data_IF_596918229420
#
_entry.id   IF_596918229420
#
_cell.length_a   1.000
_cell.length_b   1.000
_cell.length_c   1.000
_cell.angle_alpha   90.00
_cell.angle_beta   90.00
_cell.angle_gamma   90.00
#
_symmetry.space_group_name_H-M   'P 1'
#
loop_
_entity.id
_entity.type
_entity.pdbx_description
1 polymer ?
#
# COMPACT_ATOMS: atom_id res chain seq x y z
N UNK A 1 4.90 -62.99 -23.96
CA UNK A 1 5.52 -63.75 -22.44
C UNK A 1 6.87 -62.15 -23.06
N UNK A 2 6.67 -61.12 -21.87
CA UNK A 2 8.01 -60.58 -21.76
C UNK A 2 9.38 -61.61 -21.10
N UNK A 3 10.29 -61.23 -22.06
CA UNK A 3 11.66 -62.01 -21.20
C UNK A 3 12.13 -61.49 -19.56
N UNK A 4 12.35 -62.43 -18.85
CA UNK A 4 12.54 -62.17 -17.42
C UNK A 4 13.79 -61.21 -17.31
N UNK A 5 14.31 -60.83 -18.52
CA UNK A 5 15.83 -59.94 -18.66
C UNK A 5 15.06 -58.54 -18.28
N UNK A 6 13.54 -58.05 -19.32
CA UNK A 6 13.81 -57.16 -19.68
C UNK A 6 12.35 -56.05 -18.28
N UNK A 7 12.25 -57.69 -17.76
CA UNK A 7 11.43 -57.21 -16.38
C UNK A 7 12.60 -56.65 -15.42
N UNK A 8 13.86 -57.48 -14.95
CA UNK A 8 14.80 -57.13 -14.49
C UNK A 8 15.40 -55.80 -14.51
N UNK A 9 15.36 -55.90 -15.90
CA UNK A 9 16.31 -54.43 -16.73
C UNK A 9 15.09 -52.99 -15.90
N UNK A 10 13.42 -53.04 -16.17
CA UNK A 10 13.08 -52.34 -16.08
C UNK A 10 12.77 -52.27 -14.67
N UNK A 11 13.05 -53.44 -13.72
CA UNK A 11 12.96 -52.64 -11.98
C UNK A 11 14.24 -51.94 -11.75
N UNK A 12 15.56 -52.42 -11.73
CA UNK A 12 17.01 -51.90 -11.86
C UNK A 12 17.11 -50.59 -12.72
N UNK A 13 16.32 -49.93 -13.46
CA UNK A 13 15.97 -48.67 -14.26
C UNK A 13 15.20 -47.70 -13.46
N UNK A 14 13.89 -48.33 -12.70
CA UNK A 14 13.04 -47.56 -12.12
C UNK A 14 13.56 -47.74 -10.58
N UNK A 15 14.40 -48.38 -10.10
CA UNK A 15 15.14 -47.86 -8.57
C UNK A 15 16.31 -47.06 -8.97
N UNK A 16 16.93 -46.88 -9.90
CA UNK A 16 17.81 -45.74 -9.75
C UNK A 16 17.18 -44.78 -10.74
N UNK A 17 16.25 -44.73 -10.79
CA UNK A 17 15.46 -43.09 -11.03
C UNK A 17 14.54 -42.73 -10.06
N UNK A 18 14.18 -43.85 -8.74
CA UNK A 18 14.03 -43.63 -7.68
C UNK A 18 14.50 -42.89 -6.79
N UNK A 19 16.13 -43.24 -6.61
CA UNK A 19 17.04 -42.80 -6.35
C UNK A 19 17.68 -41.72 -6.60
N UNK A 20 17.61 -41.27 -7.40
CA UNK A 20 17.93 -39.90 -8.33
C UNK A 20 16.85 -38.77 -7.66
N UNK A 21 15.68 -39.02 -7.91
CA UNK A 21 14.60 -38.34 -7.31
C UNK A 21 15.05 -38.05 -5.88
N UNK A 22 14.65 -39.06 -5.07
CA UNK A 22 14.81 -38.76 -3.67
C UNK A 22 16.78 -38.38 -3.06
N UNK A 23 17.32 -38.06 -4.34
CA UNK A 23 18.60 -37.51 -3.50
C UNK A 23 18.03 -36.27 -4.45
N UNK A 24 17.57 -35.69 -5.44
CA UNK A 24 17.26 -34.65 -5.50
C UNK A 24 16.93 -33.32 -5.11
N UNK A 25 15.46 -34.22 -4.21
CA UNK A 25 14.47 -33.54 -3.19
C UNK A 25 15.29 -33.38 -1.95
N UNK A 26 15.88 -34.45 -1.60
CA UNK A 26 16.52 -34.05 -0.08
C UNK A 26 17.63 -32.63 -0.51
N UNK A 27 18.37 -32.69 -1.56
CA UNK A 27 19.28 -31.54 -2.12
C UNK A 27 18.30 -30.35 -1.98
N UNK A 28 17.41 -30.23 -2.73
CA UNK A 28 16.60 -28.88 -2.58
C UNK A 28 16.08 -28.58 -1.17
N UNK A 29 15.45 -29.53 -0.83
CA UNK A 29 15.06 -28.98 1.08
C UNK A 29 16.16 -28.33 1.58
N UNK A 30 17.29 -29.29 1.52
CA UNK A 30 18.77 -28.91 1.95
C UNK A 30 18.97 -27.16 1.65
N UNK A 31 18.89 -27.23 0.54
CA UNK A 31 19.22 -25.66 0.01
C UNK A 31 18.22 -24.98 0.30
N UNK A 32 17.06 -25.18 0.34
CA UNK A 32 15.73 -24.37 0.91
C UNK A 32 16.04 -23.98 2.35
N UNK A 33 16.55 -24.79 3.20
CA UNK A 33 16.43 -24.59 4.41
C UNK A 33 18.05 -23.80 4.16
N UNK A 34 18.94 -23.62 3.78
CA UNK A 34 19.87 -23.25 3.81
C UNK A 34 19.72 -21.44 3.46
N UNK A 35 18.85 -21.27 2.95
CA UNK A 35 18.30 -19.70 2.45
C UNK A 35 17.43 -19.37 3.70
N UNK A 36 16.69 -20.23 4.22
CA UNK A 36 15.89 -19.68 5.30
C UNK A 36 17.01 -18.88 6.17
N UNK A 37 17.92 -20.20 6.18
CA UNK A 37 18.92 -19.59 7.76
C UNK A 37 19.50 -17.96 7.14
N UNK A 38 19.90 -18.18 6.10
CA UNK A 38 20.52 -17.06 5.74
C UNK A 38 19.74 -15.44 6.00
N UNK A 39 18.29 -15.73 5.44
CA UNK A 39 17.57 -15.13 5.36
C UNK A 39 17.56 -14.66 7.31
N UNK A 40 16.91 -15.55 8.05
CA UNK A 40 16.93 -15.31 9.56
C UNK A 40 18.22 -14.76 10.03
N UNK A 41 19.33 -14.69 9.65
CA UNK A 41 20.73 -14.24 10.18
C UNK A 41 20.68 -12.57 9.80
N UNK A 42 20.26 -12.97 8.20
CA UNK A 42 20.44 -11.11 7.77
C UNK A 42 19.37 -10.49 8.62
N UNK A 43 17.94 -11.08 8.70
CA UNK A 43 17.01 -10.10 9.51
C UNK A 43 17.76 -9.95 11.30
N UNK A 44 18.25 -10.86 11.98
CA UNK A 44 18.87 -11.10 13.12
C UNK A 44 19.56 -9.60 13.46
N UNK A 45 20.44 -9.70 12.40
CA UNK A 45 20.93 -8.61 12.05
C UNK A 45 21.01 -7.13 11.78
N UNK A 46 19.74 -7.09 11.16
CA UNK A 46 19.45 -5.99 10.78
C UNK A 46 18.51 -5.15 11.99
N UNK A 47 17.96 -6.08 12.87
CA UNK A 47 17.45 -6.21 14.20
C UNK A 47 18.29 -5.98 15.41
N UNK A 48 19.28 -6.06 15.51
CA UNK A 48 20.56 -5.51 16.54
C UNK A 48 20.94 -3.98 16.15
N UNK A 49 21.14 -3.63 14.96
CA UNK A 49 21.00 -2.14 14.19
C UNK A 49 19.72 -1.67 14.67
N UNK A 50 19.16 -1.94 14.44
CA UNK A 50 18.22 -1.53 14.96
C UNK A 50 17.87 -0.74 16.28
N UNK A 51 18.09 -1.62 17.01
CA UNK A 51 17.88 -1.68 18.39
C UNK A 51 19.22 -0.72 19.19
N UNK A 52 20.44 -0.77 18.08
CA UNK A 52 21.60 0.10 18.11
C UNK A 52 21.30 1.45 18.34
N UNK A 53 20.89 1.78 17.20
CA UNK A 53 20.23 2.91 17.10
C UNK A 53 19.27 3.76 17.87
N UNK A 54 18.37 2.62 18.32
CA UNK A 54 17.51 3.25 19.10
C UNK A 54 18.13 3.51 20.69
N UNK A 55 18.83 3.14 21.31
CA UNK A 55 19.74 2.84 22.14
C UNK A 55 20.19 4.37 22.17
N UNK A 56 21.35 4.44 20.98
CA UNK A 56 21.83 5.76 20.68
C UNK A 56 21.07 7.06 20.65
N UNK A 57 20.02 6.98 20.19
CA UNK A 57 19.15 8.17 20.25
C UNK A 57 18.54 8.28 21.55
N UNK A 58 18.38 7.39 22.22
CA UNK A 58 17.52 7.56 23.48
C UNK A 58 19.00 8.35 24.45
N UNK A 59 19.85 7.51 24.35
CA UNK A 59 21.27 8.43 24.83
C UNK A 59 21.69 9.61 24.59
N UNK A 60 21.28 10.41 23.17
CA UNK A 60 21.55 11.13 22.99
C UNK A 60 20.45 12.38 23.51
N UNK A 61 18.80 11.81 23.38
CA UNK A 61 17.52 12.59 24.35
C UNK A 61 17.74 12.54 25.85
N UNK A 62 18.50 12.02 26.32
CA UNK A 62 19.28 11.99 27.87
C UNK A 62 19.82 13.16 27.96
N UNK A 63 21.40 13.27 27.20
CA UNK A 63 22.08 14.54 26.95
C UNK A 63 21.38 15.58 27.11
N UNK A 64 20.49 15.96 26.13
CA UNK A 64 19.94 17.07 25.69
C UNK A 64 18.80 17.86 27.07
N UNK A 65 18.50 16.66 27.54
CA UNK A 65 17.73 16.90 29.20
C UNK A 65 18.63 17.18 30.04
N UNK A 66 19.96 16.69 30.27
CA UNK A 66 20.80 17.63 31.06
C UNK A 66 21.43 18.99 30.82
N UNK A 67 21.72 18.82 29.42
CA UNK A 67 21.80 20.39 29.16
C UNK A 67 21.31 21.11 28.98
N UNK A 68 20.20 20.77 28.90
CA UNK A 68 18.76 22.29 29.09
C UNK A 68 19.38 23.06 30.24
N UNK A 69 20.30 24.35 29.30
CA UNK A 69 20.49 25.51 30.09
C UNK A 69 19.60 25.80 31.13
N UNK A 70 19.74 25.83 32.78
CA UNK A 70 18.60 26.67 33.36
C UNK A 70 18.70 28.09 32.85
N UNK A 71 17.57 28.35 32.35
CA UNK A 71 16.82 29.53 31.73
C UNK A 71 17.09 30.64 32.51
N UNK A 72 18.35 31.05 32.75
CA UNK A 72 19.20 32.55 33.54
C UNK A 72 17.67 33.37 32.65
N UNK A 73 16.94 33.90 34.00
CA UNK A 73 15.96 35.21 33.28
C UNK A 73 16.68 36.07 32.81
N UNK A 74 16.57 36.54 31.14
CA UNK A 74 17.09 37.13 30.45
C UNK A 74 16.44 38.45 31.03
N UNK A 75 16.96 38.96 31.86
CA UNK A 75 16.35 40.51 32.27
C UNK A 75 16.98 41.74 31.39
N UNK A 76 15.74 41.82 30.51
CA UNK A 76 15.97 42.67 29.03
C UNK A 76 16.41 43.94 29.83
N UNK A 77 17.23 44.59 29.54
CA UNK A 77 17.18 45.98 29.63
C UNK A 77 16.47 46.90 28.97
N UNK A 78 16.03 47.90 29.99
CA UNK A 78 15.12 48.85 30.03
C UNK A 78 15.27 49.17 27.93
N UNK A 79 14.03 49.25 27.77
CA UNK A 79 13.73 49.54 25.88
C UNK A 79 14.45 50.93 26.17
N UNK A 80 15.06 51.75 25.73
CA UNK A 80 15.19 53.13 25.65
C UNK A 80 13.70 53.72 24.74
N UNK A 81 12.47 54.39 25.28
CA UNK A 81 11.62 54.98 24.72
C UNK A 81 12.13 56.05 23.46
N UNK A 82 12.25 55.12 22.13
CA UNK A 82 12.68 56.08 20.90
C UNK A 82 11.24 56.58 20.18
N UNK A 83 10.99 58.01 20.83
CA UNK A 83 9.94 58.79 20.73
C UNK A 83 10.46 59.04 19.24
N UNK A 84 9.58 59.51 17.98
CA UNK A 84 9.53 60.08 16.86
C UNK A 84 10.74 59.49 15.75
N UNK A 85 10.11 58.62 14.98
CA UNK A 85 10.82 58.40 13.80
C UNK A 85 9.82 58.33 12.58
N UNK A 86 9.84 59.38 11.79
CA UNK A 86 9.27 59.66 10.77
C UNK A 86 8.90 58.55 9.77
N UNK A 87 7.37 58.52 9.68
CA UNK A 87 6.71 57.24 8.61
C UNK A 87 7.47 57.25 7.06
N UNK A 88 7.98 56.35 6.86
CA UNK A 88 8.47 56.29 5.48
C UNK A 88 6.81 56.42 4.34
N UNK A 89 6.94 57.22 3.15
CA UNK A 89 5.93 57.58 2.31
C UNK A 89 5.87 55.82 2.01
N UNK A 90 4.52 55.44 1.25
CA UNK A 90 4.59 54.57 0.14
C UNK A 90 4.58 54.79 -1.17
N UNK A 91 6.51 53.92 -1.20
CA UNK A 91 6.74 53.71 -2.84
C UNK A 91 6.16 52.77 -3.26
N UNK A 92 5.70 53.69 -4.65
CA UNK A 92 4.53 52.59 -5.41
C UNK A 92 5.91 51.35 -6.16
N UNK A 93 6.15 50.47 -5.54
CA UNK A 93 6.47 49.08 -6.76
C UNK A 93 6.03 49.33 -8.01
N UNK A 94 6.37 49.41 -8.84
CA UNK A 94 6.25 49.16 -10.43
C UNK A 94 6.35 47.66 -11.02
N UNK A 95 5.45 47.04 -11.33
CA UNK A 95 5.34 45.86 -11.59
C UNK A 95 5.98 45.31 -12.66
N UNK A 96 6.91 44.83 -13.14
CA UNK A 96 7.75 44.24 -14.53
C UNK A 96 6.22 43.75 -14.98
N UNK A 97 6.41 43.89 -16.56
CA UNK A 97 5.53 42.93 -17.15
C UNK A 97 6.09 41.34 -17.30
N UNK A 98 5.37 40.53 -17.01
CA UNK A 98 5.68 39.13 -17.53
C UNK A 98 5.53 38.82 -18.96
N UNK A 99 6.44 38.65 -19.38
CA UNK A 99 7.13 38.03 -21.03
C UNK A 99 6.92 36.31 -20.87
N UNK A 100 6.22 35.55 -20.78
CA UNK A 100 6.30 34.20 -21.23
C UNK A 100 6.60 34.03 -22.63
N UNK A 101 7.79 33.74 -22.47
CA UNK A 101 8.24 33.19 -23.80
C UNK A 101 7.98 31.47 -23.80
N UNK A 102 6.95 30.97 -24.46
CA UNK A 102 6.73 29.28 -24.76
C UNK A 102 7.89 29.17 -25.23
N UNK A 103 9.13 28.04 -24.82
CA UNK A 103 10.28 27.29 -25.26
C UNK A 103 9.30 26.12 -25.62
N UNK A 104 9.80 25.47 -26.64
CA UNK A 104 9.26 24.09 -27.20
C UNK A 104 10.10 23.01 -26.39
N UNK A 105 9.61 21.78 -25.72
CA UNK A 105 9.99 20.96 -24.95
C UNK A 105 10.93 19.65 -25.66
N UNK A 106 12.02 20.00 -25.51
CA UNK A 106 12.85 18.44 -25.83
C UNK A 106 12.94 17.44 -24.37
N UNK A 107 12.61 16.95 -24.35
CA UNK A 107 13.10 15.37 -23.43
C UNK A 107 14.39 15.05 -23.54
N UNK A 108 15.27 15.97 -22.90
CA UNK A 108 16.26 15.22 -21.80
C UNK A 108 16.30 15.73 -20.57
N UNK A 109 15.83 14.88 -19.30
CA UNK A 109 15.73 15.40 -18.02
C UNK A 109 17.47 15.38 -17.54
N UNK A 110 18.25 16.83 -17.84
CA UNK A 110 19.52 16.76 -17.26
C UNK A 110 19.00 17.39 -15.92
N UNK A 111 18.86 16.71 -14.80
CA UNK A 111 18.87 17.04 -12.98
C UNK A 111 20.49 18.23 -13.18
N UNK A 112 20.43 18.97 -13.59
CA UNK A 112 21.19 20.15 -13.52
C UNK A 112 21.51 20.44 -11.83
N UNK A 113 22.40 19.36 -11.58
CA UNK A 113 22.90 20.42 -10.10
C UNK A 113 23.19 21.23 -10.01
N UNK A 114 22.92 22.20 -8.77
CA UNK A 114 23.22 23.74 -8.91
C UNK A 114 24.76 23.32 -8.60
N UNK A 115 25.70 24.00 -9.03
CA UNK A 115 27.21 24.59 -8.82
C UNK A 115 27.92 25.39 -7.88
N UNK A 116 27.06 25.91 -7.25
CA UNK A 116 27.02 26.77 -6.29
C UNK A 116 26.68 26.73 -5.08
N UNK A 117 26.74 25.57 -4.26
CA UNK A 117 26.52 25.20 -2.96
C UNK A 117 27.52 25.32 -2.27
N UNK A 118 27.73 26.24 -1.42
CA UNK A 118 28.87 26.99 0.05
C UNK A 118 29.52 25.26 0.05
N UNK A 119 30.68 24.79 0.59
CA UNK A 119 31.28 23.23 0.92
C UNK A 119 31.31 22.73 2.26
N UNK A 120 30.56 23.86 2.71
CA UNK A 120 30.80 23.88 4.36
C UNK A 120 29.95 23.50 5.17
N UNK A 121 28.53 22.85 4.29
CA UNK A 121 27.36 22.60 5.03
C UNK A 121 26.71 20.99 4.58
N UNK A 122 26.94 20.48 5.56
CA UNK A 122 27.03 18.98 5.80
C UNK A 122 25.99 17.74 4.84
N UNK A 123 26.25 17.24 4.28
CA UNK A 123 24.96 16.55 3.33
C UNK A 123 25.44 15.29 3.72
N UNK A 124 25.49 14.23 4.83
CA UNK A 124 25.56 13.02 4.87
C UNK A 124 24.25 12.42 4.45
N UNK A 125 22.89 13.50 5.42
CA UNK A 125 21.67 12.21 5.59
C UNK A 125 20.50 12.22 4.26
N UNK A 126 20.53 12.96 3.02
CA UNK A 126 19.88 13.20 2.13
C UNK A 126 20.15 11.62 0.96
N UNK A 127 21.74 11.09 1.02
CA UNK A 127 22.47 10.19 0.27
C UNK A 127 21.68 9.03 0.79
N UNK A 128 22.00 8.74 1.85
CA UNK A 128 21.64 7.46 2.76
C UNK A 128 20.01 7.44 2.85
N UNK A 129 19.19 8.07 2.54
CA UNK A 129 17.93 8.04 2.57
C UNK A 129 17.68 7.59 1.27
N UNK A 130 18.10 7.99 0.00
CA UNK A 130 17.99 7.50 -1.49
C UNK A 130 18.51 6.44 -1.61
N UNK A 131 19.75 5.74 -1.14
CA UNK A 131 19.90 4.66 -0.79
C UNK A 131 19.17 3.63 -0.41
N UNK A 132 18.75 3.87 0.58
CA UNK A 132 17.87 2.56 1.55
C UNK A 132 16.41 2.70 0.63
N UNK A 133 16.06 3.71 -0.22
CA UNK A 133 14.89 3.62 -1.15
C UNK A 133 15.02 2.47 -2.35
N UNK A 134 16.12 2.97 -2.86
CA UNK A 134 16.37 1.70 -4.10
C UNK A 134 16.95 0.62 -3.63
N UNK A 135 17.43 0.40 -2.55
CA UNK A 135 17.23 -1.28 -2.16
C UNK A 135 16.01 -1.89 -1.09
N UNK A 136 14.77 -1.24 -1.43
CA UNK A 136 13.89 -1.99 -0.69
C UNK A 136 13.04 -2.08 -2.19
N UNK A 137 13.06 -1.37 -3.20
CA UNK A 137 12.51 -1.63 -4.62
C UNK A 137 13.19 -2.76 -5.04
N UNK A 138 14.46 -2.52 -5.11
CA UNK A 138 15.05 -4.02 -5.96
C UNK A 138 14.55 -5.06 -5.30
N UNK A 139 14.71 -5.48 -4.15
CA UNK A 139 13.96 -6.73 -3.17
C UNK A 139 12.45 -6.68 -3.55
N UNK A 140 12.18 -5.73 -3.51
CA UNK A 140 10.28 -6.35 -3.71
C UNK A 140 10.20 -6.26 -5.55
N UNK A 141 11.35 -6.03 -6.33
CA UNK A 141 11.24 -6.46 -7.45
C UNK A 141 11.39 -8.00 -8.13
N UNK A 142 12.64 -8.23 -7.33
CA UNK A 142 13.70 -9.51 -6.96
C UNK A 142 12.04 -10.58 -6.79
N UNK A 143 11.46 -9.83 -5.77
CA UNK A 143 10.50 -11.17 -5.19
C UNK A 143 9.25 -11.28 -6.38
N UNK A 144 8.97 -10.52 -7.15
CA UNK A 144 7.70 -9.95 -7.61
C UNK A 144 9.01 -11.22 -8.90
N UNK A 145 9.91 -11.40 -9.74
CA UNK A 145 10.54 -11.57 -10.74
C UNK A 145 10.16 -13.25 -10.18
N UNK A 146 10.81 -13.40 -8.87
CA UNK A 146 11.14 -14.91 -8.53
C UNK A 146 9.44 -15.69 -8.36
N UNK A 147 8.48 -15.10 -8.17
CA UNK A 147 6.85 -15.63 -7.86
C UNK A 147 6.37 -15.67 -9.68
N UNK A 148 6.78 -14.84 -10.36
CA UNK A 148 5.98 -14.67 -11.83
C UNK A 148 7.09 -15.79 -12.58
N UNK A 149 8.13 -16.54 -12.26
CA UNK A 149 9.00 -17.29 -12.91
C UNK A 149 8.12 -18.44 -12.08
N UNK A 150 7.88 -18.79 -10.75
CA UNK A 150 7.55 -19.90 -10.22
C UNK A 150 5.90 -20.14 -10.93
N UNK A 151 5.09 -18.74 -11.05
CA UNK A 151 4.09 -19.25 -11.79
C UNK A 151 3.90 -19.87 -13.18
N UNK A 152 4.73 -18.85 -14.01
CA UNK A 152 5.08 -19.70 -15.27
C UNK A 152 5.26 -21.15 -15.11
N UNK A 153 6.33 -21.37 -14.11
CA UNK A 153 6.75 -22.96 -14.11
C UNK A 153 5.80 -23.79 -14.02
N UNK A 154 4.94 -23.79 -12.79
CA UNK A 154 3.50 -23.91 -12.39
C UNK A 154 1.97 -24.31 -14.08
N UNK A 155 2.58 -23.54 -14.45
CA UNK A 155 1.44 -23.00 -15.27
C UNK A 155 2.52 -24.37 -17.01
N UNK A 156 3.32 -24.38 -17.15
CA UNK A 156 4.09 -25.51 -18.14
C UNK A 156 4.08 -26.65 -16.99
N UNK A 157 3.87 -26.93 -16.10
CA UNK A 157 4.03 -28.28 -15.62
C UNK A 157 2.29 -28.51 -15.37
N UNK A 158 1.07 -27.57 -15.33
CA UNK A 158 0.14 -28.19 -15.57
C UNK A 158 -0.21 -28.49 -17.21
N UNK A 159 0.30 -27.66 -17.92
CA UNK A 159 0.11 -27.97 -19.42
C UNK A 159 0.72 -29.23 -19.72
N UNK A 160 1.56 -29.44 -19.30
CA UNK A 160 2.11 -30.94 -19.23
C UNK A 160 1.30 -32.31 -18.73
N UNK A 161 0.87 -31.54 -17.50
CA UNK A 161 0.07 -32.63 -17.07
C UNK A 161 -1.23 -33.31 -17.56
N UNK A 162 -1.79 -31.86 -18.11
CA UNK A 162 -3.20 -31.53 -19.20
C UNK A 162 -3.28 -32.88 -20.25
N UNK A 163 -1.97 -32.80 -20.51
CA UNK A 163 -1.59 -33.62 -21.89
C UNK A 163 -1.91 -35.23 -21.95
N UNK A 164 -1.63 -35.74 -20.25
CA UNK A 164 -2.07 -37.06 -20.16
C UNK A 164 -2.91 -37.68 -19.27
N UNK A 165 -3.76 -36.10 -18.83
CA UNK A 165 -5.06 -36.41 -18.42
C UNK A 165 -6.01 -36.66 -19.66
N UNK A 166 -6.09 -35.78 -20.39
CA UNK A 166 -6.93 -35.88 -21.45
C UNK A 166 -8.04 -34.83 -21.19
N UNK A 167 -7.46 -33.84 -20.94
CA UNK A 167 -8.27 -32.94 -19.90
C UNK A 167 -8.26 -31.75 -20.71
N UNK A 168 -7.29 -31.12 -21.54
CA UNK A 168 -6.99 -30.10 -22.40
C UNK A 168 -7.22 -28.68 -22.02
N UNK A 169 -8.42 -28.20 -21.14
CA UNK A 169 -8.77 -26.81 -21.52
C UNK A 169 -9.52 -26.13 -20.21
N UNK A 170 -10.28 -26.74 -19.27
CA UNK A 170 -11.03 -26.34 -17.96
C UNK A 170 -9.95 -25.08 -17.46
N UNK A 171 -8.63 -25.37 -16.98
CA UNK A 171 -8.01 -24.97 -16.19
C UNK A 171 -7.24 -23.73 -16.79
N UNK A 172 -7.06 -23.32 -18.27
CA UNK A 172 -6.81 -22.21 -19.18
C UNK A 172 -7.50 -20.98 -18.90
N UNK A 173 -9.05 -20.97 -18.56
CA UNK A 173 -9.62 -20.21 -18.79
C UNK A 173 -9.49 -19.27 -17.18
N UNK A 174 -9.23 -19.86 -16.46
CA UNK A 174 -8.92 -19.78 -14.51
C UNK A 174 -7.29 -19.12 -14.83
N UNK A 175 -6.71 -19.56 -15.00
CA UNK A 175 -5.17 -19.54 -15.37
C UNK A 175 -4.48 -19.25 -16.40
N UNK A 176 -4.74 -18.18 -16.59
CA UNK A 176 -4.55 -17.20 -17.69
C UNK A 176 -2.53 -17.14 -17.83
N UNK A 177 -1.84 -16.89 -19.02
CA UNK A 177 -0.68 -16.71 -19.53
C UNK A 177 -0.42 -15.40 -18.83
N UNK A 178 0.82 -15.55 -17.80
CA UNK A 178 1.16 -14.50 -16.96
C UNK A 178 2.20 -13.39 -18.19
N UNK A 179 1.89 -12.74 -18.72
CA UNK A 179 3.19 -11.95 -19.86
C UNK A 179 3.46 -11.40 -18.77
N UNK A 180 4.75 -10.46 -19.44
CA UNK A 180 5.45 -9.74 -18.56
C UNK A 180 4.99 -7.93 -18.73
N UNK A 181 4.35 -7.93 -18.99
CA UNK A 181 3.40 -6.78 -19.32
C UNK A 181 2.23 -6.86 -18.33
N UNK A 182 1.67 -7.81 -17.99
CA UNK A 182 0.69 -7.97 -16.87
C UNK A 182 1.59 -7.71 -15.75
N UNK A 183 2.64 -7.89 -15.41
CA UNK A 183 3.19 -7.61 -14.04
C UNK A 183 3.69 -5.89 -14.01
N UNK A 184 2.54 -5.55 -13.68
CA UNK A 184 3.07 -3.68 -13.42
C UNK A 184 2.37 -3.52 -12.50
N UNK A 185 3.15 -2.49 -11.63
CA UNK A 185 2.30 -1.76 -10.56
C UNK A 185 1.18 -1.28 -10.66
N UNK A 186 0.25 -0.79 -10.05
CA UNK A 186 -1.11 -0.29 -9.47
C UNK A 186 -0.97 0.89 -10.16
N UNK A 187 -0.42 1.34 -10.35
CA UNK A 187 0.02 3.02 -10.13
C UNK A 187 0.53 3.33 -11.68
N UNK A 188 1.34 2.19 -12.37
CA UNK A 188 1.48 1.83 -13.81
C UNK A 188 0.33 1.98 -14.88
N UNK A 189 -0.51 2.84 -14.95
CA UNK A 189 -1.11 2.84 -15.96
C UNK A 189 -0.67 2.94 -17.72
N UNK A 190 -1.02 2.10 -18.87
CA UNK A 190 -0.75 2.29 -20.12
C UNK A 190 -0.20 3.67 -20.41
N UNK A 191 1.18 4.36 -20.60
CA UNK A 191 1.09 5.68 -21.43
C UNK A 191 -0.45 5.80 -22.17
N UNK A 192 -1.02 7.13 -21.66
CA UNK A 192 -2.67 7.63 -22.33
C UNK A 192 -3.49 7.16 -22.19
N UNK A 193 -3.39 6.35 -20.82
CA UNK A 193 -4.78 6.21 -19.58
C UNK A 193 -4.56 7.03 -18.41
N UNK A 194 -5.67 7.69 -18.55
CA UNK A 194 -6.54 8.61 -17.47
C UNK A 194 -6.48 8.17 -16.44
N UNK A 195 -6.10 8.60 -15.16
CA UNK A 195 -6.12 7.90 -13.88
C UNK A 195 -7.10 6.79 -13.73
N UNK A 196 -8.59 7.46 -13.82
CA UNK A 196 -9.95 6.98 -14.35
C UNK A 196 -10.10 5.88 -15.39
N UNK A 197 -9.57 5.55 -15.68
CA UNK A 197 -9.36 4.54 -17.06
C UNK A 197 -8.64 3.41 -17.07
N UNK A 198 -7.83 3.35 -15.80
CA UNK A 198 -6.60 2.44 -15.84
C UNK A 198 -7.30 0.72 -16.17
N UNK A 199 -6.47 0.06 -16.75
CA UNK A 199 -7.12 -1.40 -17.11
C UNK A 199 -6.41 -2.02 -16.42
N UNK A 200 -6.61 -2.57 -14.88
CA UNK A 200 -6.27 -3.80 -14.19
C UNK A 200 -5.73 -4.66 -14.49
N UNK A 201 -4.62 -4.99 -14.28
CA UNK A 201 -4.10 -6.49 -15.11
C UNK A 201 -4.79 -8.13 -14.76
N UNK A 202 -5.09 -8.21 -15.46
CA UNK A 202 -6.24 -9.53 -15.09
C UNK A 202 -5.51 -10.76 -13.73
N UNK A 203 -4.42 -10.07 -13.36
CA UNK A 203 -4.24 -10.89 -11.94
C UNK A 203 -4.74 -10.37 -10.54
N UNK A 204 -5.24 -9.25 -11.11
CA UNK A 204 -5.69 -8.34 -9.80
C UNK A 204 -7.16 -8.81 -9.87
N UNK A 205 -7.72 -9.00 -11.40
CA UNK A 205 -9.38 -9.51 -11.36
C UNK A 205 -9.74 -10.91 -11.53
N UNK A 206 -8.78 -11.53 -11.18
CA UNK A 206 -9.23 -13.07 -10.38
C UNK A 206 -9.54 -12.78 -9.16
N UNK A 207 -10.56 -13.41 -8.83
CA UNK A 207 -11.17 -13.50 -7.68
C UNK A 207 -10.23 -14.56 -6.90
N UNK A 208 -10.26 -14.19 -5.46
CA UNK A 208 -9.35 -15.31 -4.75
C UNK A 208 -9.74 -16.16 -5.16
N UNK A 209 -8.76 -17.52 -4.74
CA UNK A 209 -9.36 -19.26 -4.60
C UNK A 209 -10.30 -19.49 -3.75
N UNK A 210 -11.01 -18.38 -2.82
CA UNK A 210 -12.18 -18.41 -1.93
C UNK A 210 -13.39 -19.22 -3.11
N UNK A 211 -13.48 -18.70 -4.18
CA UNK A 211 -14.75 -19.46 -4.81
C UNK A 211 -15.28 -20.70 -4.72
N UNK A 212 -15.35 -21.05 -3.22
CA UNK A 212 -16.20 -22.28 -2.88
C UNK A 212 -17.54 -22.21 -4.11
N UNK A 213 -17.09 -23.53 -5.38
CA UNK A 213 -18.13 -23.59 -6.14
C UNK A 213 -19.26 -24.09 -5.47
N UNK A 214 -19.99 -23.31 -5.56
CA UNK A 214 -21.94 -23.33 -5.33
C UNK A 214 -22.64 -22.07 -4.78
N UNK A 215 -23.68 -21.63 -5.29
CA UNK A 215 -24.66 -20.91 -5.57
C UNK A 215 -24.78 -20.24 -4.23
N UNK A 216 -23.64 -19.62 -3.56
CA UNK A 216 -24.08 -18.95 -2.26
C UNK A 216 -24.10 -17.24 -2.77
N UNK A 217 -25.18 -17.27 -2.25
CA UNK A 217 -25.42 -15.47 -1.58
C UNK A 217 -24.04 -14.91 -0.69
N UNK A 218 -24.00 -13.73 -1.29
CA UNK A 218 -23.43 -12.61 -0.85
C UNK A 218 -22.65 -13.21 0.63
N UNK A 219 -21.56 -13.90 1.38
CA UNK A 219 -21.23 -14.01 2.74
C UNK A 219 -21.28 -12.47 3.17
N UNK A 220 -22.15 -12.25 4.01
CA UNK A 220 -22.07 -11.07 4.67
C UNK A 220 -20.86 -10.61 5.48
N UNK A 221 -20.40 -11.76 5.97
CA UNK A 221 -19.06 -11.88 6.84
C UNK A 221 -18.10 -10.99 6.14
N UNK A 222 -17.92 -11.36 5.31
CA UNK A 222 -16.72 -10.54 4.49
C UNK A 222 -17.06 -9.16 4.57
N UNK A 223 -18.18 -8.51 3.57
CA UNK A 223 -18.50 -6.88 3.73
C UNK A 223 -18.41 -6.48 4.59
N UNK A 224 -19.19 -7.48 5.90
CA UNK A 224 -18.55 -6.49 7.24
C UNK A 224 -17.26 -6.49 7.79
N UNK A 225 -16.46 -7.18 7.63
CA UNK A 225 -15.27 -6.96 8.04
C UNK A 225 -14.69 -5.60 7.19
N UNK A 226 -14.92 -5.54 5.54
CA UNK A 226 -14.52 -4.76 5.28
C UNK A 226 -15.08 -3.19 5.97
N UNK A 227 -16.25 -3.25 6.21
CA UNK A 227 -16.80 -2.25 6.40
C UNK A 227 -16.78 -1.71 7.67
N UNK A 228 -15.95 -2.56 8.78
CA UNK A 228 -15.50 -1.97 10.01
C UNK A 228 -13.70 -1.35 9.83
N UNK A 229 -13.51 -1.80 8.70
CA UNK A 229 -11.57 -1.33 8.24
C UNK A 229 -11.85 -0.50 8.13
N UNK A 230 -13.09 0.18 7.49
CA UNK A 230 -13.18 1.32 6.65
C UNK A 230 -13.46 2.60 7.77
N UNK A 231 -14.31 2.20 8.89
CA UNK A 231 -14.60 3.17 9.89
C UNK A 231 -13.49 2.93 10.76
N UNK A 232 -12.44 2.03 11.25
CA UNK A 232 -11.26 2.53 11.70
C UNK A 232 -10.60 3.10 10.72
N UNK A 233 -10.07 3.39 9.57
CA UNK A 233 -9.47 4.15 8.81
C UNK A 233 -10.13 5.65 8.70
N UNK A 234 -11.16 5.99 8.91
CA UNK A 234 -12.07 6.54 9.38
C UNK A 234 -11.75 7.31 10.48
N UNK A 235 -11.68 6.89 11.26
CA UNK A 235 -11.00 7.34 12.60
C UNK A 235 -9.85 7.65 12.97
N UNK A 236 -8.98 7.09 12.44
CA UNK A 236 -7.50 7.29 11.93
C UNK A 236 -7.62 8.30 11.57
N UNK A 237 -7.97 8.66 10.15
CA UNK A 237 -7.81 10.02 10.08
C UNK A 237 -8.23 11.23 10.34
N UNK A 238 -8.92 11.19 11.06
CA UNK A 238 -9.82 12.49 11.97
C UNK A 238 -8.77 12.81 13.21
N UNK A 239 -8.18 11.56 13.91
CA UNK A 239 -7.44 11.38 14.86
C UNK A 239 -6.21 12.12 14.56
N UNK A 240 -5.17 11.67 13.77
CA UNK A 240 -4.29 12.05 12.88
C UNK A 240 -4.46 14.02 12.43
N UNK A 241 -5.54 14.09 11.95
CA UNK A 241 -5.98 15.52 11.70
C UNK A 241 -6.01 16.17 12.72
N UNK A 242 -6.99 15.97 13.95
CA UNK A 242 -6.50 16.71 15.17
C UNK A 242 -5.36 16.65 15.96
N UNK A 243 -4.59 15.24 15.70
CA UNK A 243 -3.20 15.55 16.37
C UNK A 243 -2.34 17.17 15.35
N UNK A 244 -2.14 16.81 13.71
CA UNK A 244 -2.18 18.02 13.27
C UNK A 244 -2.24 19.35 13.91
N UNK A 245 -3.93 19.06 13.74
CA UNK A 245 -4.34 20.59 14.19
C UNK A 245 -3.68 20.94 15.71
N UNK A 246 -3.54 20.42 16.23
CA UNK A 246 -2.80 20.46 18.12
C UNK A 246 -1.43 20.69 18.07
N UNK A 247 -0.51 20.53 17.26
CA UNK A 247 0.92 20.70 17.14
C UNK A 247 0.76 22.10 16.35
N UNK A 248 -0.14 22.16 15.78
CA UNK A 248 0.04 23.71 14.80
C UNK A 248 -0.29 24.92 15.86
N UNK A 249 -1.44 24.15 16.64
CA UNK A 249 -1.77 25.34 17.50
C UNK A 249 -0.84 25.71 19.00
N UNK A 250 -0.12 24.51 19.02
CA UNK A 250 1.23 24.66 20.23
C UNK A 250 2.77 25.54 19.51
N UNK A 251 2.51 25.53 18.33
CA UNK A 251 3.47 26.09 17.54
C UNK A 251 3.14 27.63 17.24
N UNK A 252 1.46 27.90 16.95
CA UNK A 252 1.24 29.20 17.01
C UNK A 252 1.37 29.89 18.64
N UNK A 253 0.83 29.32 19.60
CA UNK A 253 1.10 29.61 21.04
C UNK A 253 2.26 30.27 21.43
N UNK A 254 3.05 29.42 20.95
CA UNK A 254 4.92 29.30 21.11
C UNK A 254 4.83 30.84 20.74
N UNK A 255 4.97 30.94 19.17
CA UNK A 255 5.31 32.31 18.52
C UNK A 255 4.37 33.63 18.94
N UNK A 256 3.75 33.21 19.73
CA UNK A 256 2.34 34.33 20.08
C UNK A 256 3.46 34.89 21.58
N UNK A 257 4.22 34.31 21.72
CA UNK A 257 5.19 34.82 23.02
C UNK A 257 6.25 36.30 23.04
N UNK A 258 6.60 36.40 21.55
CA UNK A 258 7.55 36.93 20.91
C UNK A 258 7.60 37.59 19.33
N UNK A 259 6.06 38.05 19.41
CA UNK A 259 6.00 38.11 18.15
C UNK A 259 5.56 39.62 18.22
N UNK A 260 5.95 40.55 16.75
CA UNK A 260 6.09 42.19 16.03
C UNK A 260 4.41 41.86 16.18
N UNK A 261 3.57 42.92 15.97
CA UNK A 261 2.09 43.18 15.60
C UNK A 261 1.66 42.85 14.49
N UNK A 262 2.39 42.63 13.26
CA UNK A 262 2.74 42.78 12.04
C UNK A 262 2.77 40.76 11.56
N UNK A 263 2.99 40.11 12.48
CA UNK A 263 2.70 38.63 12.43
C UNK A 263 1.55 38.11 13.01
N UNK A 264 0.69 38.91 13.84
CA UNK A 264 -0.65 38.63 14.44
C UNK A 264 -1.78 38.65 13.60
N UNK A 265 -1.65 39.46 12.68
CA UNK A 265 -2.45 39.91 11.47
C UNK A 265 -2.31 39.29 9.92
N UNK A 266 -1.24 38.54 9.94
CA UNK A 266 -0.86 37.34 9.18
C UNK A 266 -1.64 35.97 9.26
N UNK A 267 -1.39 35.81 10.74
CA UNK A 267 -2.48 34.21 11.33
C UNK A 267 -3.63 34.70 11.62
N UNK A 268 -4.54 35.35 11.71
CA UNK A 268 -5.83 36.06 12.08
C UNK A 268 -6.51 35.54 10.24
N UNK A 269 -5.68 36.55 9.10
CA UNK A 269 -6.11 36.28 7.93
C UNK A 269 -6.18 34.82 7.66
N UNK A 270 -5.02 33.68 7.67
CA UNK A 270 -5.20 32.33 7.24
C UNK A 270 -5.92 31.74 8.20
N UNK A 271 -6.05 32.05 9.52
CA UNK A 271 -7.42 31.02 10.45
C UNK A 271 -8.89 31.33 9.73
N UNK A 272 -8.75 32.77 9.47
CA UNK A 272 -10.85 32.81 8.72
C UNK A 272 -10.10 32.35 7.09
N UNK A 273 -9.94 32.12 6.55
CA UNK A 273 -9.87 31.37 4.97
C UNK A 273 -9.83 30.02 5.31
N UNK A 274 -8.97 29.19 6.94
CA UNK A 274 -9.48 27.63 6.83
C UNK A 274 -11.06 27.51 7.53
N UNK A 275 -11.54 28.37 8.31
CA UNK A 275 -12.56 28.30 9.18
C UNK A 275 -13.74 28.15 7.58
N UNK A 276 -13.71 29.30 6.43
CA UNK A 276 -14.85 29.46 5.60
C UNK A 276 -14.41 27.93 4.63
N UNK A 277 -13.59 27.38 4.10
CA UNK A 277 -13.02 25.80 3.80
C UNK A 277 -13.34 25.00 4.32
N UNK A 278 -13.53 24.58 5.74
CA UNK A 278 -14.17 23.48 6.57
C UNK A 278 -15.28 23.31 6.70
N UNK A 279 -16.38 24.08 6.34
CA UNK A 279 -18.03 23.87 6.69
C UNK A 279 -18.06 22.70 5.99
N UNK A 280 -18.12 21.66 7.27
CA UNK A 280 -18.29 20.19 6.90
C UNK A 280 -19.88 20.02 6.07
N UNK A 281 -19.78 19.49 5.41
CA UNK A 281 -20.91 19.24 4.33
C UNK A 281 -22.24 18.22 4.82
N UNK A 282 -22.81 18.30 5.86
CA UNK A 282 -23.46 17.82 6.63
C UNK A 282 -25.05 18.21 6.52
N UNK A 283 -25.23 18.77 5.49
CA UNK A 283 -26.39 19.28 4.93
C UNK A 283 -26.70 17.92 3.30
N UNK A 284 -25.93 17.28 2.99
CA UNK A 284 -26.61 16.52 2.26
C UNK A 284 -26.74 15.26 2.47
N UNK A 285 -26.21 14.45 3.95
CA UNK A 285 -26.09 13.23 4.45
C UNK A 285 -27.36 13.06 4.95
N UNK A 286 -28.40 13.93 5.47
CA UNK A 286 -29.90 14.19 6.16
C UNK A 286 -31.14 13.81 4.94
N UNK A 287 -30.17 13.72 3.79
CA UNK A 287 -31.57 13.42 2.58
C UNK A 287 -31.65 12.31 2.12
N UNK A 288 -30.63 11.27 2.61
CA UNK A 288 -30.48 9.82 2.07
C UNK A 288 -30.88 8.58 3.49
N UNK A 289 -31.64 9.22 4.24
CA UNK A 289 -32.42 8.54 5.09
C UNK A 289 -33.53 8.07 4.82
N UNK A 290 -33.98 7.49 3.25
CA UNK A 290 -34.99 6.90 2.93
C UNK A 290 -35.08 6.11 3.83
N UNK A 291 -36.77 6.36 4.79
CA UNK A 291 -37.02 5.19 5.38
C UNK A 291 -37.41 4.04 4.57
N UNK A 292 -36.53 2.92 4.46
CA UNK A 292 -36.53 1.48 3.61
C UNK A 292 -38.11 1.28 4.58
N UNK A 293 -38.99 1.34 4.82
CA UNK A 293 -40.45 1.02 4.60
C UNK A 293 -40.38 -0.92 4.31
N UNK A 294 -39.89 -1.60 5.01
CA UNK A 294 -40.12 -2.76 5.21
C UNK A 294 -41.30 -2.85 5.01
N UNK A 295 -42.16 -3.27 3.93
CA UNK A 295 -43.55 -3.49 3.53
C UNK A 295 -43.23 -4.87 4.20
N UNK A 296 -44.04 -5.21 5.48
CA UNK A 296 -44.33 -6.30 6.13
C UNK A 296 -45.65 -7.19 5.56
N UNK A 297 -44.87 -7.50 4.56
CA UNK A 297 -45.89 -8.64 3.60
C UNK A 297 -46.27 -9.88 4.57
N UNK A 298 -47.56 -9.60 5.10
CA UNK A 298 -48.74 -9.80 4.98
C UNK A 298 -48.22 -11.75 5.09
N UNK A 299 -47.56 -12.91 5.98
CA UNK A 299 -47.52 -13.56 5.67
C UNK A 299 -48.78 -14.35 5.95
N UNK A 300 -49.65 -14.39 4.96
CA UNK A 300 -51.32 -15.26 5.37
C UNK A 300 -51.83 -15.77 4.03
N UNK A 301 -51.89 -16.79 3.76
CA UNK A 301 -52.60 -17.67 3.31
C UNK A 301 -51.79 -18.57 2.02
N UNK A 302 -51.09 -19.37 2.35
CA UNK A 302 -50.82 -20.79 2.09
C UNK A 302 -50.72 -22.44 2.88
N UNK A 303 -51.85 -22.68 3.44
CA UNK A 303 -51.96 -24.05 3.61
C UNK A 303 -52.99 -24.49 2.94
N UNK A 304 -52.64 -24.80 1.95
CA UNK A 304 -53.71 -25.02 1.01
C UNK A 304 -52.98 -25.76 -0.43
N UNK A 305 -52.28 -27.16 -0.06
CA UNK A 305 -52.22 -28.03 -1.28
C UNK A 305 -51.46 -29.28 -0.69
N UNK A 306 -52.09 -29.85 0.82
CA UNK A 306 -51.88 -31.29 0.89
C UNK A 306 -53.12 -32.36 0.33
N UNK A 307 -52.74 -32.69 -0.90
CA UNK A 307 -53.78 -33.62 -1.16
C UNK A 307 -53.71 -34.18 -2.50
N UNK A 308 -52.61 -34.79 -3.70
CA UNK A 308 -53.19 -35.60 -4.57
C UNK A 308 -52.07 -37.21 -4.52
N UNK A 309 -52.55 -37.97 -3.06
CA UNK A 309 -52.65 -39.30 -3.49
C UNK A 309 -52.76 -39.86 -5.11
N UNK A 310 -52.46 -41.21 -5.51
CA UNK A 310 -53.10 -41.44 -6.09
C UNK A 310 -51.95 -41.31 -7.61
N UNK A 311 -50.71 -42.48 -8.39
CA UNK A 311 -51.18 -43.99 -8.45
C UNK A 311 -49.78 -44.57 -8.74
N UNK A 312 -49.06 -45.09 -8.26
CA UNK A 312 -49.47 -47.13 -8.39
C UNK A 312 -49.24 -47.04 -9.86
N UNK A 313 -48.46 -47.93 -10.49
CA UNK A 313 -48.04 -48.79 -11.74
C UNK A 313 -47.00 -48.88 -12.48
N UNK A 314 -46.85 -49.54 -12.83
CA UNK A 314 -46.22 -50.91 -11.95
C UNK A 314 -44.77 -51.78 -13.10
N UNK A 315 -43.75 -52.65 -12.15
CA UNK A 315 -43.02 -53.40 -12.83
C UNK A 315 -44.04 -53.88 -14.16
N UNK A 316 -42.97 -53.79 -15.42
CA UNK A 316 -42.75 -54.77 -16.25
C UNK A 316 -41.53 -55.29 -17.09
N UNK A 317 -41.39 -56.85 -16.96
CA UNK A 317 -40.49 -57.50 -17.15
C UNK A 317 -40.04 -56.96 -19.18
N UNK A 318 -38.79 -57.67 -19.38
CA UNK A 318 -37.82 -58.78 -18.98
C UNK A 318 -36.66 -58.29 -19.85
#
# INVERSE_FOLDING_TARGET
MPSLAAVVSAIVGGCVLLTLILSYAIWSIRCDQAQIQRQRHSQQRADRYTLQLFERNQRRAQRDRVESPECIPYSYPPVPSTSSLPRPKPTRLRTPPLLYETCPFSEEVCIAFPSSLNEDAHPPILLSALAYHYGTIAKVQHKIDVGASTYRFAQLTLQWLALYLDKPETWKDTLQELKPEDIRGISTGEMFETKGHRTMSWIWKVSGVSKSTCNDDSNPDLHEEECDLIEEEMCHVMQFHEWQRSEWLKLANSLSTEGSANFVEGMVANRTVRQTSGRPCTKSAQSLGGTFLVDEEEEDTLSHLEDQDVAKDPELSD
#
